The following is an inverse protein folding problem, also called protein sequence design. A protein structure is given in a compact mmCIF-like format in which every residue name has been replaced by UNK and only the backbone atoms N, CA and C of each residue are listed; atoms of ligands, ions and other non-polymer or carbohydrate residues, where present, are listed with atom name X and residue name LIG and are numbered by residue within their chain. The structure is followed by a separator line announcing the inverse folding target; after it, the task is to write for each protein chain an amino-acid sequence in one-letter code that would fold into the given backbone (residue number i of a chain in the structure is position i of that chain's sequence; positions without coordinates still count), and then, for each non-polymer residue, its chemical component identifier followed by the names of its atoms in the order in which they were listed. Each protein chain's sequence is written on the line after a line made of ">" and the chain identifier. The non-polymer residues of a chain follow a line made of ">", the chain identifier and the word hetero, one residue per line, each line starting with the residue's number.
data_IF_033990050168
#
_entry.id   IF_033990050168
#
_cell.length_a   1.000
_cell.length_b   1.000
_cell.length_c   1.000
_cell.angle_alpha   90.00
_cell.angle_beta   90.00
_cell.angle_gamma   90.00
#
_symmetry.space_group_name_H-M   'P 1'
#
loop_
_entity.id
_entity.type
_entity.pdbx_description
1 polymer ?
#
# COMPACT_ATOMS: atom_id res chain seq x y z
N UNK A 1 0.55 41.00 17.27
CA UNK A 1 1.70 40.11 17.01
C UNK A 1 0.85 38.57 16.79
N UNK A 2 0.69 38.19 15.71
CA UNK A 2 -0.18 37.40 14.89
C UNK A 2 0.89 36.04 15.07
N UNK A 3 0.31 35.00 15.48
CA UNK A 3 0.81 33.44 15.81
C UNK A 3 1.14 33.09 14.38
N UNK A 4 2.02 32.77 13.71
CA UNK A 4 2.13 32.09 12.74
C UNK A 4 1.27 31.01 12.14
N UNK A 5 1.16 30.40 11.46
CA UNK A 5 0.01 29.33 10.92
C UNK A 5 1.20 27.91 11.07
N UNK A 6 0.75 27.15 12.47
CA UNK A 6 1.45 26.17 12.56
C UNK A 6 1.71 25.08 11.48
N UNK A 7 2.87 25.38 11.02
CA UNK A 7 3.92 24.34 10.17
C UNK A 7 3.42 23.12 9.87
N UNK A 8 2.85 22.20 9.16
CA UNK A 8 2.44 21.03 9.25
C UNK A 8 3.59 20.06 8.55
N UNK A 9 3.71 19.22 9.57
CA UNK A 9 5.04 18.50 10.54
C UNK A 9 4.52 17.19 9.95
N UNK A 10 5.39 16.35 9.10
CA UNK A 10 4.65 15.24 8.42
C UNK A 10 5.89 13.94 8.91
N UNK A 11 5.24 12.81 9.39
CA UNK A 11 6.48 12.14 9.86
C UNK A 11 5.86 10.51 9.89
N UNK A 12 6.52 9.46 9.36
CA UNK A 12 6.39 8.32 9.39
C UNK A 12 5.39 7.86 10.48
N UNK A 13 4.11 7.43 10.39
CA UNK A 13 3.27 6.84 11.63
C UNK A 13 3.78 6.14 12.34
N UNK A 14 2.80 5.80 13.75
CA UNK A 14 2.75 5.05 14.76
C UNK A 14 2.72 3.27 14.34
N UNK A 15 2.90 3.28 13.07
CA UNK A 15 2.62 1.38 12.24
C UNK A 15 4.23 1.35 12.29
N UNK A 16 5.13 2.54 12.04
CA UNK A 16 6.42 1.56 11.26
C UNK A 16 7.00 1.24 13.03
N UNK A 17 6.41 1.50 14.07
CA UNK A 17 7.09 0.76 15.61
C UNK A 17 6.33 -0.37 15.98
N UNK A 18 4.97 -0.75 15.46
CA UNK A 18 4.12 -1.82 15.81
C UNK A 18 5.24 -3.29 15.68
N UNK A 19 5.73 -3.24 14.33
CA UNK A 19 6.54 -4.77 14.39
C UNK A 19 7.79 -4.49 15.81
N UNK A 20 8.74 -4.13 16.10
CA UNK A 20 9.77 -4.11 16.94
C UNK A 20 9.05 -4.03 18.14
N UNK A 21 8.00 -3.10 18.35
CA UNK A 21 7.31 -3.10 19.93
C UNK A 21 6.60 -4.58 20.24
N UNK A 22 6.20 -5.40 18.91
CA UNK A 22 5.22 -6.92 19.20
C UNK A 22 6.66 -7.78 19.22
N UNK A 23 7.89 -7.84 18.48
CA UNK A 23 9.23 -8.64 18.81
C UNK A 23 9.23 -8.70 20.28
N UNK A 24 9.53 -7.49 20.91
CA UNK A 24 9.75 -7.25 22.49
C UNK A 24 9.05 -8.14 23.54
N UNK A 25 7.57 -7.56 22.87
CA UNK A 25 6.97 -8.10 23.58
C UNK A 25 6.67 -9.65 23.91
N UNK A 26 6.63 -9.75 22.70
CA UNK A 26 6.38 -11.70 22.45
C UNK A 26 7.61 -12.48 23.14
N UNK A 27 8.76 -11.82 22.86
CA UNK A 27 10.03 -11.94 23.26
C UNK A 27 10.09 -12.14 25.01
N UNK A 28 9.27 -11.65 25.76
CA UNK A 28 9.43 -10.73 27.08
C UNK A 28 8.31 -11.86 27.50
N UNK A 29 7.36 -12.21 26.88
CA UNK A 29 6.18 -12.98 27.46
C UNK A 29 6.51 -14.56 27.44
N UNK A 30 7.60 -14.78 25.78
CA UNK A 30 8.35 -16.47 26.00
C UNK A 30 8.42 -16.34 27.09
N UNK A 31 10.03 -15.32 27.45
CA UNK A 31 11.00 -15.71 28.57
C UNK A 31 10.09 -15.80 29.68
N UNK A 32 9.28 -14.82 29.86
CA UNK A 32 8.17 -14.96 31.27
C UNK A 32 8.13 -16.45 31.76
N UNK A 33 7.03 -17.32 30.33
CA UNK A 33 6.64 -18.25 30.23
C UNK A 33 7.17 -19.55 30.76
N UNK A 34 8.64 -19.38 30.12
CA UNK A 34 8.89 -20.68 30.02
C UNK A 34 10.02 -20.48 31.68
N UNK A 35 10.14 -19.27 32.20
CA UNK A 35 10.71 -18.85 33.63
C UNK A 35 9.21 -19.62 34.61
N UNK A 36 8.21 -19.09 34.25
CA UNK A 36 7.32 -19.76 34.99
C UNK A 36 6.94 -21.27 34.96
N UNK A 37 7.01 -21.96 33.62
CA UNK A 37 6.53 -22.96 33.47
C UNK A 37 7.95 -23.79 34.37
N UNK A 38 8.86 -23.51 34.03
CA UNK A 38 10.21 -24.14 35.07
C UNK A 38 9.96 -23.81 36.79
N UNK A 39 9.29 -23.06 37.22
CA UNK A 39 8.91 -22.85 38.58
C UNK A 39 7.61 -23.62 39.01
N UNK A 40 6.51 -24.04 37.82
CA UNK A 40 5.49 -24.54 38.56
C UNK A 40 5.31 -26.17 38.26
N UNK A 41 6.21 -27.06 37.57
CA UNK A 41 6.35 -28.54 37.79
C UNK A 41 6.17 -29.43 38.41
N UNK A 42 5.30 -30.22 38.41
CA UNK A 42 5.62 -31.58 39.08
C UNK A 42 6.69 -32.22 39.96
N UNK A 43 8.12 -31.92 39.02
CA UNK A 43 9.10 -32.56 39.27
C UNK A 43 10.35 -31.21 39.20
N UNK A 44 9.84 -30.46 40.13
CA UNK A 44 10.89 -29.15 40.24
C UNK A 44 12.64 -29.44 40.02
N UNK A 45 12.72 -28.88 39.26
CA UNK A 45 14.30 -29.45 38.61
C UNK A 45 15.19 -28.88 39.74
N UNK A 46 16.47 -29.76 40.21
CA UNK A 46 17.10 -29.49 40.90
C UNK A 46 17.85 -27.69 40.73
N UNK A 47 18.01 -27.59 42.00
CA UNK A 47 18.14 -25.56 42.04
C UNK A 47 18.85 -24.93 40.89
N UNK A 48 20.19 -25.52 40.96
CA UNK A 48 21.42 -25.52 39.90
C UNK A 48 20.58 -25.41 38.44
N UNK A 49 20.14 -26.10 37.99
CA UNK A 49 19.47 -26.73 36.95
C UNK A 49 18.46 -25.71 36.16
N UNK A 50 17.48 -25.39 37.05
CA UNK A 50 16.18 -24.42 36.87
C UNK A 50 16.92 -22.50 36.99
N UNK A 51 17.99 -22.70 37.72
CA UNK A 51 18.70 -21.51 37.77
C UNK A 51 19.09 -21.04 36.25
N UNK A 52 20.25 -22.35 35.81
CA UNK A 52 20.69 -22.38 34.41
C UNK A 52 19.11 -21.89 32.99
N UNK A 53 18.47 -22.60 33.57
CA UNK A 53 17.39 -22.16 32.09
C UNK A 53 16.66 -20.95 32.45
N UNK A 54 16.71 -20.67 33.25
CA UNK A 54 16.17 -19.24 33.60
C UNK A 54 17.11 -18.05 33.14
N UNK A 55 18.12 -18.25 33.52
CA UNK A 55 19.41 -17.67 33.17
C UNK A 55 19.43 -17.83 31.80
N UNK A 56 19.51 -18.69 31.01
CA UNK A 56 19.53 -18.71 29.24
C UNK A 56 18.12 -18.08 28.62
N UNK A 57 17.26 -18.39 29.26
CA UNK A 57 15.54 -18.46 28.21
C UNK A 57 15.46 -16.58 28.76
N UNK A 58 16.12 -15.92 30.05
CA UNK A 58 15.52 -14.60 30.44
C UNK A 58 16.84 -13.29 30.00
N UNK A 59 18.07 -14.50 30.07
CA UNK A 59 18.96 -14.19 28.86
C UNK A 59 18.35 -13.71 27.66
N UNK A 60 18.43 -15.13 27.04
CA UNK A 60 17.85 -14.79 25.40
C UNK A 60 16.60 -13.38 25.61
N UNK A 61 15.61 -13.84 26.18
CA UNK A 61 14.48 -12.89 25.98
C UNK A 61 14.96 -11.12 26.27
N UNK A 62 15.80 -11.25 26.76
CA UNK A 62 16.19 -9.69 27.61
C UNK A 62 17.22 -9.21 25.97
N UNK A 63 17.66 -10.05 25.23
CA UNK A 63 18.61 -9.56 24.13
C UNK A 63 18.29 -9.51 22.95
N UNK A 64 16.97 -10.26 22.97
CA UNK A 64 15.57 -9.63 21.96
C UNK A 64 14.73 -8.92 22.00
N UNK A 65 14.42 -8.46 23.12
CA UNK A 65 13.78 -7.12 23.74
C UNK A 65 15.10 -5.55 23.08
N UNK A 66 16.54 -6.54 23.84
CA UNK A 66 17.42 -4.88 23.75
C UNK A 66 17.81 -4.83 22.11
N UNK A 67 17.61 -5.89 20.87
CA UNK A 67 17.33 -5.63 20.06
C UNK A 67 16.28 -5.36 19.18
N UNK A 68 15.37 -5.33 19.52
CA UNK A 68 13.95 -4.81 19.29
C UNK A 68 14.09 -3.44 20.12
N UNK A 69 14.67 -2.56 20.39
CA UNK A 69 14.57 -1.43 21.83
C UNK A 69 15.50 -0.83 20.17
N UNK A 70 16.99 -1.27 20.39
CA UNK A 70 17.87 -1.20 19.56
C UNK A 70 17.37 -0.54 17.85
N UNK A 71 16.59 -1.77 17.70
CA UNK A 71 16.00 -1.15 15.83
C UNK A 71 14.74 -0.12 16.43
N UNK A 72 14.03 -0.13 16.98
CA UNK A 72 13.27 0.75 17.05
C UNK A 72 13.77 2.59 17.36
N UNK A 73 15.24 2.56 17.95
CA UNK A 73 15.70 3.46 18.00
C UNK A 73 16.21 4.03 16.94
N UNK A 74 16.98 2.96 16.22
CA UNK A 74 17.59 3.18 14.68
C UNK A 74 16.72 3.59 13.76
N UNK A 75 14.83 2.90 13.56
CA UNK A 75 13.84 3.06 12.92
C UNK A 75 13.82 5.06 13.43
N UNK A 76 13.44 5.42 14.65
CA UNK A 76 13.55 7.10 14.89
C UNK A 76 14.71 7.77 14.18
N UNK A 77 15.47 7.58 14.59
CA UNK A 77 16.72 8.25 14.31
C UNK A 77 16.76 8.11 12.38
N UNK A 78 16.47 7.52 11.87
CA UNK A 78 16.65 7.11 10.73
C UNK A 78 15.47 8.07 9.43
N UNK A 79 14.35 8.43 10.57
CA UNK A 79 13.14 8.88 10.04
C UNK A 79 13.28 9.97 9.05
N UNK A 80 12.56 10.31 8.37
CA UNK A 80 12.75 11.42 7.61
C UNK A 80 11.49 12.49 8.81
N UNK A 81 11.19 13.54 8.68
CA UNK A 81 10.55 14.42 9.41
C UNK A 81 10.47 15.63 8.26
N UNK A 82 9.64 15.96 7.61
CA UNK A 82 9.22 16.87 6.61
C UNK A 82 8.09 17.91 7.00
N UNK A 83 8.45 19.56 7.54
CA UNK A 83 8.06 20.47 7.64
C UNK A 83 7.76 21.30 6.49
N UNK A 84 6.69 21.81 6.56
CA UNK A 84 6.29 22.52 5.73
C UNK A 84 5.55 24.03 5.45
N UNK A 85 6.04 25.16 5.75
CA UNK A 85 5.57 26.12 6.25
C UNK A 85 6.48 27.33 5.06
N UNK A 86 5.72 28.56 5.46
CA UNK A 86 5.62 29.68 4.64
C UNK A 86 7.27 30.08 3.92
N UNK A 87 8.19 29.72 5.25
CA UNK A 87 9.66 29.92 4.99
C UNK A 87 9.96 28.97 3.82
N UNK A 88 9.66 27.72 3.53
CA UNK A 88 9.97 26.50 2.72
C UNK A 88 9.51 25.70 3.41
N UNK A 89 10.53 24.35 2.60
CA UNK A 89 10.80 22.56 3.09
C UNK A 89 11.76 22.97 4.30
N UNK A 90 11.42 22.40 5.72
CA UNK A 90 12.50 21.56 6.48
C UNK A 90 12.51 20.30 6.29
N UNK A 91 13.61 19.53 5.99
CA UNK A 91 13.70 18.12 6.01
C UNK A 91 14.64 17.41 7.58
N UNK A 92 14.67 16.74 8.10
CA UNK A 92 15.22 16.50 9.29
C UNK A 92 15.36 14.47 9.16
N UNK A 93 16.79 14.42 9.59
CA UNK A 93 16.75 12.95 9.49
C UNK A 93 17.83 12.92 10.48
N UNK A 94 17.30 11.85 11.78
CA UNK A 94 18.07 12.44 12.76
C UNK A 94 18.28 13.87 13.54
N UNK A 95 19.99 13.77 13.65
CA UNK A 95 20.91 15.03 13.99
C UNK A 95 21.02 16.14 12.54
N UNK A 96 20.63 15.39 11.02
CA UNK A 96 20.97 16.41 10.21
C UNK A 96 19.64 17.10 9.91
N UNK A 97 19.72 18.53 9.45
CA UNK A 97 18.37 19.15 8.61
C UNK A 97 19.23 19.98 7.49
N UNK A 98 18.20 19.39 6.68
CA UNK A 98 18.55 20.81 5.50
C UNK A 98 17.49 21.11 5.18
N UNK A 99 17.09 22.62 4.70
CA UNK A 99 16.12 23.68 4.31
C UNK A 99 16.30 24.20 3.16
N UNK A 100 15.11 24.16 2.47
CA UNK A 100 14.76 24.14 0.95
C UNK A 100 13.74 25.56 0.72
N UNK A 101 14.02 26.48 0.59
CA UNK A 101 13.32 27.69 0.80
C UNK A 101 12.32 27.82 -0.20
N UNK A 102 11.18 28.68 0.47
CA UNK A 102 10.39 28.52 -0.74
C UNK A 102 10.46 28.83 -2.07
N UNK A 103 11.39 29.84 -2.85
CA UNK A 103 11.56 30.05 -3.47
C UNK A 103 12.55 29.66 -4.30
N UNK A 104 13.42 28.09 -3.89
CA UNK A 104 13.64 27.03 -4.31
C UNK A 104 13.27 25.68 -4.61
N UNK A 105 11.50 25.93 -4.44
CA UNK A 105 10.70 25.03 -4.60
C UNK A 105 9.98 25.04 -5.66
N UNK A 106 10.36 24.33 -6.97
CA UNK A 106 9.75 24.20 -8.64
C UNK A 106 8.56 24.17 -8.41
N UNK A 107 8.07 22.30 -7.63
CA UNK A 107 6.99 21.98 -7.64
C UNK A 107 7.52 20.76 -6.24
N UNK A 108 5.60 20.42 -6.10
CA UNK A 108 5.33 19.58 -4.69
C UNK A 108 4.53 18.64 -5.74
N UNK A 109 4.70 17.11 -5.20
CA UNK A 109 3.50 16.60 -5.40
C UNK A 109 3.93 14.73 -5.82
N UNK A 110 3.43 13.82 -6.44
CA UNK A 110 3.43 12.70 -6.76
C UNK A 110 3.92 12.09 -7.73
N UNK A 111 4.81 11.22 -7.48
CA UNK A 111 5.39 10.25 -9.02
C UNK A 111 5.16 8.76 -8.59
N UNK A 112 4.58 8.09 -9.94
CA UNK A 112 4.03 7.21 -9.62
C UNK A 112 5.39 5.83 -10.17
N UNK A 113 5.84 5.42 -9.27
CA UNK A 113 6.87 4.49 -9.99
C UNK A 113 5.93 2.92 -9.82
N UNK A 114 6.38 2.20 -10.95
CA UNK A 114 5.61 0.84 -11.06
C UNK A 114 4.93 -0.10 -9.97
N UNK A 115 4.80 0.22 -9.08
CA UNK A 115 4.12 -0.21 -7.94
C UNK A 115 3.26 0.83 -6.63
N UNK A 116 4.23 1.70 -6.45
CA UNK A 116 3.58 2.59 -5.21
C UNK A 116 3.63 4.44 -5.18
N UNK A 117 2.56 5.34 -4.93
CA UNK A 117 2.70 6.48 -5.48
C UNK A 117 4.40 7.28 -4.37
N UNK A 118 5.10 7.96 -4.97
CA UNK A 118 5.93 8.14 -4.37
C UNK A 118 5.84 9.66 -3.83
N UNK A 119 5.65 10.41 -2.50
CA UNK A 119 5.92 11.97 -2.33
C UNK A 119 7.21 12.54 -2.89
N UNK A 120 7.21 13.28 -3.98
CA UNK A 120 8.29 14.18 -4.45
C UNK A 120 8.43 15.61 -4.23
N UNK A 121 9.52 15.93 -4.34
CA UNK A 121 9.78 17.62 -4.20
C UNK A 121 10.82 17.87 -5.44
N UNK A 122 10.56 18.89 -6.42
CA UNK A 122 11.39 19.34 -7.06
C UNK A 122 12.12 20.94 -6.67
N UNK A 123 12.70 20.81 -6.41
CA UNK A 123 13.43 22.17 -6.31
C UNK A 123 15.10 22.39 -7.35
N UNK A 124 15.32 23.67 -6.97
CA UNK A 124 17.06 24.10 -7.57
C UNK A 124 17.79 23.50 -5.85
N UNK A 125 18.58 22.52 -6.78
CA UNK A 125 19.62 22.00 -5.83
C UNK A 125 20.86 23.22 -5.35
N UNK A 126 21.35 24.12 -6.24
CA UNK A 126 22.48 25.21 -5.57
C UNK A 126 21.87 25.86 -4.29
N UNK A 127 19.88 26.06 -4.68
CA UNK A 127 19.67 27.00 -3.21
C UNK A 127 19.25 26.43 -2.09
N UNK A 128 19.63 24.84 -2.28
CA UNK A 128 19.62 23.85 -1.03
C UNK A 128 20.49 23.06 -0.66
N UNK A 129 21.28 23.59 -0.25
CA UNK A 129 23.03 22.87 -0.08
C UNK A 129 22.83 21.51 0.42
N UNK A 130 22.89 20.48 0.65
CA UNK A 130 22.59 19.62 2.19
C UNK A 130 21.34 18.38 1.63
N UNK A 131 20.23 18.81 0.84
CA UNK A 131 19.04 18.38 0.51
C UNK A 131 19.56 16.78 0.71
N UNK A 132 20.81 16.49 -0.21
CA UNK A 132 21.35 14.76 -0.72
C UNK A 132 22.05 14.47 0.90
N UNK A 133 22.43 14.98 1.49
CA UNK A 133 22.46 14.17 2.82
C UNK A 133 21.33 13.64 4.01
N UNK A 134 20.05 14.22 3.85
CA UNK A 134 19.11 14.26 4.56
C UNK A 134 17.71 12.96 3.51
N UNK A 135 18.10 13.61 2.37
CA UNK A 135 17.03 12.67 1.21
C UNK A 135 17.80 12.03 0.30
N UNK A 136 17.37 10.91 -0.25
CA UNK A 136 18.05 10.58 -2.21
C UNK A 136 16.98 11.25 -2.67
N UNK A 137 18.13 12.18 -3.30
CA UNK A 137 18.05 13.64 -4.54
C UNK A 137 18.44 12.42 -5.87
N UNK A 138 18.22 12.74 -6.88
CA UNK A 138 17.56 12.16 -8.20
C UNK A 138 17.65 13.61 -9.11
N UNK A 139 18.52 13.81 -9.54
CA UNK A 139 18.90 15.41 -10.60
C UNK A 139 18.10 16.29 -9.71
N UNK A 140 17.13 17.01 -10.37
CA UNK A 140 16.65 17.98 -9.48
C UNK A 140 15.36 17.80 -8.19
N UNK A 141 15.00 16.13 -8.48
CA UNK A 141 14.00 15.79 -7.42
C UNK A 141 14.31 14.98 -6.29
N UNK A 142 13.83 15.20 -5.70
CA UNK A 142 13.68 14.32 -4.16
C UNK A 142 12.62 13.62 -3.75
N UNK A 143 12.83 12.37 -3.54
CA UNK A 143 12.00 11.60 -3.24
C UNK A 143 11.66 11.52 -1.60
N UNK A 144 10.46 12.17 -0.87
CA UNK A 144 10.61 12.15 0.72
C UNK A 144 9.80 10.70 1.06
N UNK A 145 8.97 10.66 0.66
CA UNK A 145 7.94 9.41 1.13
C UNK A 145 8.26 8.33 -0.02
N UNK A 146 8.23 7.22 0.19
CA UNK A 146 7.49 5.88 -1.09
C UNK A 146 6.74 5.30 0.28
N UNK A 147 5.03 4.98 -0.54
CA UNK A 147 3.86 4.91 0.59
C UNK A 147 3.33 3.37 -0.24
N UNK A 148 3.17 2.47 0.68
CA UNK A 148 2.68 1.58 0.89
C UNK A 148 1.04 1.84 1.49
N UNK A 149 0.91 2.93 2.70
CA UNK A 149 0.22 2.82 3.47
C UNK A 149 -0.36 4.16 4.14
N UNK A 150 -0.06 5.35 2.79
CA UNK A 150 -0.51 6.73 3.43
C UNK A 150 -1.74 6.71 4.73
N UNK A 151 -1.82 7.46 5.93
CA UNK A 151 -3.07 7.66 6.19
C UNK A 151 -4.14 8.98 5.40
N UNK A 152 -4.88 8.43 5.69
CA UNK A 152 -6.56 9.03 4.94
C UNK A 152 -6.24 10.28 5.31
N UNK A 153 -6.36 11.38 4.51
CA UNK A 153 -6.25 13.10 4.31
C UNK A 153 -4.91 13.62 3.89
N UNK A 154 -3.67 12.87 4.29
CA UNK A 154 -2.66 12.85 3.91
C UNK A 154 -2.23 14.02 2.75
N UNK A 155 -1.98 13.24 2.08
CA UNK A 155 -2.35 13.90 0.66
C UNK A 155 -2.93 15.38 0.84
N UNK A 156 -4.32 15.26 0.89
CA UNK A 156 -4.81 16.26 0.43
C UNK A 156 -4.25 17.85 1.59
N UNK A 157 -3.50 17.22 2.78
CA UNK A 157 -3.02 18.10 3.90
C UNK A 157 -1.82 18.53 3.03
N UNK A 158 -1.34 17.81 2.07
CA UNK A 158 0.39 18.19 1.63
C UNK A 158 -0.32 19.02 0.80
N UNK A 159 -0.78 18.61 -0.32
CA UNK A 159 -1.28 19.37 -1.15
C UNK A 159 -2.08 20.95 -1.07
N UNK A 160 -2.60 20.93 0.08
CA UNK A 160 -3.07 22.19 0.81
C UNK A 160 -2.11 22.78 0.85
N UNK A 161 -1.12 22.71 1.69
CA UNK A 161 0.27 23.13 2.31
C UNK A 161 0.96 23.64 1.38
N UNK A 162 1.11 22.93 0.37
CA UNK A 162 2.28 22.89 -0.76
C UNK A 162 1.41 24.18 -1.54
N UNK A 163 0.31 24.28 -1.90
CA UNK A 163 -0.33 24.92 -2.84
C UNK A 163 -1.16 26.55 -1.91
N UNK A 164 -1.02 26.22 -0.56
CA UNK A 164 -1.59 27.83 -0.41
C UNK A 164 -0.46 27.92 1.08
N UNK A 165 0.49 27.61 1.42
CA UNK A 165 1.21 28.33 2.16
C UNK A 165 2.95 28.10 1.26
N UNK A 166 2.76 27.19 0.73
CA UNK A 166 4.41 27.21 0.44
C UNK A 166 4.41 27.85 -1.14
N UNK A 167 3.03 28.19 -2.19
CA UNK A 167 2.51 28.64 -3.09
C UNK A 167 3.33 27.74 -4.36
N UNK A 168 3.67 26.59 -3.81
CA UNK A 168 4.36 25.79 -4.73
C UNK A 168 3.35 25.28 -5.71
N UNK A 169 3.72 24.74 -7.17
CA UNK A 169 2.73 23.99 -7.90
C UNK A 169 2.50 22.66 -7.38
N UNK A 170 1.18 21.89 -7.29
CA UNK A 170 1.08 20.72 -7.21
C UNK A 170 1.12 20.19 -8.40
N UNK A 171 1.98 18.87 -8.77
CA UNK A 171 2.52 18.41 -9.49
C UNK A 171 2.15 16.36 -9.71
N UNK A 172 1.36 16.17 -10.99
CA UNK A 172 1.75 14.23 -10.49
C UNK A 172 2.54 13.73 -11.63
N UNK A 173 3.06 12.99 -11.42
CA UNK A 173 3.89 12.41 -12.60
C UNK A 173 4.18 11.50 -12.78
N UNK A 174 3.59 10.02 -14.18
CA UNK A 174 3.25 8.87 -14.21
C UNK A 174 5.05 8.64 -14.06
N UNK A 175 5.60 6.75 -14.41
CA UNK A 175 6.91 6.25 -14.17
C UNK A 175 7.75 7.21 -15.80
N UNK A 176 6.65 7.22 -16.55
CA UNK A 176 7.59 7.77 -17.69
C UNK A 176 8.14 9.42 -17.52
N UNK A 177 7.29 10.03 -16.47
CA UNK A 177 7.88 11.46 -15.96
C UNK A 177 6.70 12.20 -17.15
N UNK A 178 5.56 11.79 -17.51
CA UNK A 178 4.53 12.60 -17.64
C UNK A 178 3.74 13.35 -16.95
N UNK A 179 3.07 14.60 -16.87
CA UNK A 179 1.83 15.25 -16.03
C UNK A 179 0.65 14.09 -16.16
N UNK A 180 0.59 13.96 -15.48
CA UNK A 180 -0.96 13.15 -15.01
C UNK A 180 -2.12 14.07 -14.90
N UNK A 181 -3.00 14.26 -15.65
CA UNK A 181 -4.26 15.29 -14.97
C UNK A 181 -5.07 14.48 -14.19
N UNK A 182 -5.69 15.59 -13.39
CA UNK A 182 -6.67 14.90 -12.44
C UNK A 182 -7.85 13.86 -13.35
N UNK A 183 -8.25 12.94 -12.92
CA UNK A 183 -9.35 12.40 -13.34
C UNK A 183 -10.95 13.01 -12.67
N UNK A 184 -12.24 12.73 -12.96
CA UNK A 184 -12.80 13.04 -12.51
C UNK A 184 -13.25 11.64 -11.61
N UNK A 185 -13.79 12.48 -10.29
CA UNK A 185 -13.83 10.89 -9.15
C UNK A 185 -14.70 9.82 -9.35
N UNK A 186 -15.73 10.01 -10.42
CA UNK A 186 -16.69 8.50 -11.27
C UNK A 186 -16.40 8.32 -12.45
N UNK A 187 -14.99 8.95 -12.95
CA UNK A 187 -14.05 7.94 -13.95
C UNK A 187 -13.84 7.06 -14.33
N UNK A 188 -13.49 6.13 -13.26
CA UNK A 188 -13.10 4.51 -12.73
C UNK A 188 -14.61 3.86 -12.95
N UNK A 189 -15.77 4.04 -11.89
CA UNK A 189 -16.90 3.95 -12.17
C UNK A 189 -17.80 3.69 -13.45
N UNK A 190 -17.46 4.92 -14.40
CA UNK A 190 -18.22 4.91 -15.54
C UNK A 190 -17.46 4.48 -17.07
N UNK A 191 -16.21 4.19 -16.70
CA UNK A 191 -15.57 3.39 -17.73
C UNK A 191 -16.22 2.32 -17.71
N UNK A 192 -16.11 1.82 -19.08
CA UNK A 192 -17.00 0.79 -20.21
C UNK A 192 -16.21 -0.20 -20.41
N UNK A 193 -14.80 0.47 -20.64
CA UNK A 193 -14.01 -1.02 -21.04
C UNK A 193 -12.83 -0.01 -20.47
N UNK A 194 -11.88 -1.23 -19.77
CA UNK A 194 -10.66 -0.85 -19.03
C UNK A 194 -9.39 -1.64 -19.72
N UNK A 195 -8.23 -1.18 -19.56
CA UNK A 195 -7.52 -2.09 -20.18
C UNK A 195 -6.14 -2.19 -18.67
N UNK A 196 -6.25 -3.01 -17.84
CA UNK A 196 -5.49 -3.80 -17.16
C UNK A 196 -3.49 -4.03 -17.48
N UNK A 197 -2.74 -3.47 -16.71
CA UNK A 197 -1.29 -3.78 -17.60
C UNK A 197 -1.06 -4.99 -16.63
N UNK A 198 0.42 -5.53 -17.14
CA UNK A 198 0.81 -6.44 -15.67
C UNK A 198 1.00 -5.92 -14.75
N UNK A 199 1.34 -4.50 -14.61
CA UNK A 199 2.01 -3.98 -13.67
C UNK A 199 0.22 -3.38 -12.37
N UNK A 200 -0.29 -3.63 -13.03
CA UNK A 200 -2.35 -3.49 -12.13
C UNK A 200 -2.54 -2.24 -12.25
N UNK A 201 -1.93 -1.21 -13.18
CA UNK A 201 -2.46 -0.06 -14.35
C UNK A 201 -3.84 -0.03 -14.75
N UNK A 202 -4.68 0.79 -14.54
CA UNK A 202 -6.20 0.88 -15.08
C UNK A 202 -6.22 1.94 -16.07
N UNK A 203 -5.95 1.59 -17.36
CA UNK A 203 -5.98 2.69 -18.14
C UNK A 203 -7.43 2.50 -19.14
N UNK A 204 -8.44 3.70 -19.16
CA UNK A 204 -9.05 3.69 -20.41
C UNK A 204 -8.71 3.30 -21.93
N UNK A 205 -10.09 2.47 -22.82
CA UNK A 205 -9.90 1.84 -23.91
C UNK A 205 -8.41 1.36 -24.93
N UNK A 206 -7.84 2.66 -25.32
CA UNK A 206 -6.73 3.06 -26.51
C UNK A 206 -5.69 3.59 -25.42
N UNK A 207 -5.63 3.01 -24.15
CA UNK A 207 -4.05 3.09 -23.39
C UNK A 207 -4.06 4.73 -22.83
N UNK A 208 -5.04 5.36 -22.52
CA UNK A 208 -5.54 7.06 -22.50
C UNK A 208 -5.29 6.98 -20.75
N UNK A 209 -5.74 8.18 -20.71
CA UNK A 209 -5.76 8.91 -18.76
C UNK A 209 -5.89 7.51 -18.11
N UNK A 210 -5.02 7.40 -17.12
CA UNK A 210 -4.68 6.35 -16.28
C UNK A 210 -6.05 6.73 -14.89
N UNK A 211 -6.90 5.83 -15.38
CA UNK A 211 -7.78 5.92 -13.63
C UNK A 211 -7.38 5.76 -12.78
N UNK A 212 -6.55 4.26 -12.54
CA UNK A 212 -6.44 3.64 -11.47
C UNK A 212 -4.87 3.10 -11.71
N UNK A 213 -4.37 2.75 -9.86
CA UNK A 213 -3.44 2.02 -9.70
C UNK A 213 -3.49 0.91 -8.49
N UNK A 214 -3.39 -0.08 -9.12
CA UNK A 214 -3.16 -1.06 -8.08
C UNK A 214 -1.88 -1.43 -7.35
N UNK A 215 -2.66 -1.28 -5.96
CA UNK A 215 -1.31 -0.93 -5.05
C UNK A 215 -0.99 -2.22 -3.99
N UNK A 216 0.06 -2.94 -3.91
CA UNK A 216 0.21 -3.97 -2.91
C UNK A 216 0.76 -5.05 -2.98
N UNK A 217 0.92 -6.03 -2.48
CA UNK A 217 1.67 -7.20 -1.90
C UNK A 217 1.09 -8.59 -2.93
N UNK A 218 0.30 -8.59 -3.92
CA UNK A 218 0.05 -9.19 -5.21
C UNK A 218 0.26 -8.36 -6.74
N UNK A 219 0.46 -7.60 -6.61
CA UNK A 219 0.78 -6.82 -8.18
C UNK A 219 2.71 -7.32 -8.00
N UNK A 220 3.25 -7.89 -7.58
CA UNK A 220 4.26 -8.40 -7.47
C UNK A 220 4.61 -9.45 -8.61
N UNK A 221 5.41 -9.53 -9.36
CA UNK A 221 5.15 -11.12 -10.05
C UNK A 221 6.84 -11.85 -8.94
N UNK A 222 6.67 -12.94 -8.63
CA UNK A 222 7.64 -13.65 -7.90
C UNK A 222 9.21 -13.30 -8.40
N UNK A 223 10.36 -12.51 -8.00
CA UNK A 223 11.31 -12.38 -7.64
C UNK A 223 11.58 -13.94 -8.01
N UNK A 224 12.43 -14.19 -9.13
CA UNK A 224 12.93 -15.57 -9.25
C UNK A 224 14.04 -15.18 -8.01
N UNK A 225 14.35 -16.18 -6.96
CA UNK A 225 15.83 -16.26 -6.41
C UNK A 225 15.27 -15.40 -4.49
N UNK A 226 14.09 -15.53 -4.33
CA UNK A 226 14.12 -15.71 -2.98
C UNK A 226 14.25 -17.15 -2.12
N UNK A 227 15.28 -17.30 -1.78
CA UNK A 227 15.76 -18.61 -0.89
C UNK A 227 14.28 -19.44 0.06
N UNK A 228 15.12 -20.32 -0.36
CA UNK A 228 14.49 -21.90 1.02
C UNK A 228 14.97 -21.00 2.66
N UNK A 229 13.37 -20.45 3.04
CA UNK A 229 13.02 -20.37 4.46
C UNK A 229 12.04 -19.56 4.77
N UNK A 230 10.63 -19.66 5.13
CA UNK A 230 9.66 -18.75 5.32
C UNK A 230 9.64 -18.88 6.99
N UNK A 231 10.65 -18.22 7.81
CA UNK A 231 10.14 -17.52 9.13
C UNK A 231 10.17 -16.12 9.40
N UNK A 232 9.41 -15.66 8.71
CA UNK A 232 8.89 -14.04 8.95
C UNK A 232 7.52 -13.75 9.10
N UNK A 233 6.86 -13.46 10.07
CA UNK A 233 5.59 -13.13 10.27
C UNK A 233 4.82 -12.31 9.58
N UNK A 234 5.09 -12.29 7.97
CA UNK A 234 4.71 -11.16 6.72
C UNK A 234 3.22 -12.29 6.01
N UNK A 235 2.77 -13.21 6.80
CA UNK A 235 2.02 -14.07 6.65
C UNK A 235 0.28 -12.86 6.87
N UNK A 236 0.25 -11.30 6.65
CA UNK A 236 -0.36 -10.87 6.76
C UNK A 236 -0.95 -10.00 5.68
N UNK A 237 -2.71 -10.55 5.20
CA UNK A 237 -3.44 -10.04 4.69
C UNK A 237 -2.67 -9.31 3.05
N UNK A 238 -3.24 -10.34 2.14
CA UNK A 238 -2.84 -9.99 0.76
C UNK A 238 -3.91 -9.10 0.69
N UNK A 239 -3.81 -7.70 0.80
CA UNK A 239 -4.60 -6.45 0.35
C UNK A 239 -4.05 -5.47 -0.35
N UNK A 240 -5.06 -5.41 -1.44
CA UNK A 240 -4.49 -4.52 -2.98
C UNK A 240 -5.50 -3.26 -2.38
N UNK A 241 -5.04 -2.03 -3.18
CA UNK A 241 -5.58 -0.72 -2.26
C UNK A 241 -5.34 -0.02 -4.12
N UNK A 242 -6.97 -0.15 -4.55
CA UNK A 242 -7.04 0.43 -6.32
C UNK A 242 -7.11 2.19 -5.43
N UNK A 243 -5.99 2.80 -6.76
CA UNK A 243 -5.96 4.45 -5.73
C UNK A 243 -6.28 4.91 -7.16
N UNK A 244 -6.49 6.49 -7.56
CA UNK A 244 -6.55 7.13 -8.58
C UNK A 244 -4.89 7.89 -8.52
N UNK A 245 -5.21 8.33 -9.75
CA UNK A 245 -3.52 9.22 -10.15
C UNK A 245 -3.01 10.04 -8.87
N UNK A 246 -4.17 10.60 -8.40
CA UNK A 246 -3.81 11.84 -6.73
C UNK A 246 -3.54 10.87 -5.84
N UNK A 247 -3.83 9.65 -5.72
CA UNK A 247 -3.19 8.64 -4.47
C UNK A 247 -4.04 8.42 -3.18
N UNK A 248 -5.25 8.97 -4.26
CA UNK A 248 -7.18 8.95 -3.67
C UNK A 248 -7.25 7.32 -3.37
N UNK A 249 -7.80 6.90 -2.30
CA UNK A 249 -7.89 5.47 -2.15
C UNK A 249 -9.52 5.25 -2.61
N UNK A 250 -9.77 4.24 -3.85
CA UNK A 250 -11.37 4.34 -4.49
C UNK A 250 -11.61 2.87 -4.13
N UNK A 251 -10.68 1.18 -4.11
CA UNK A 251 -10.93 0.33 -3.62
C UNK A 251 -10.06 -0.10 -2.70
N UNK A 252 -10.53 -1.15 -1.51
CA UNK A 252 -10.00 -1.73 -0.90
C UNK A 252 -10.18 -3.07 -1.09
N UNK A 253 -9.28 -4.08 -1.92
CA UNK A 253 -9.67 -5.54 -2.18
C UNK A 253 -8.59 -6.42 -0.76
N UNK A 254 -9.70 -7.12 -0.14
CA UNK A 254 -8.48 -8.14 0.73
C UNK A 254 -8.88 -9.15 0.42
N UNK A 255 -8.23 -10.15 0.03
CA UNK A 255 -8.46 -11.64 -0.26
C UNK A 255 -7.91 -12.56 1.20
N UNK A 256 -8.98 -12.93 1.79
CA UNK A 256 -8.60 -14.05 2.94
C UNK A 256 -7.19 -15.19 2.44
N UNK A 257 -6.71 -15.86 3.36
CA UNK A 257 -5.47 -16.65 3.03
C UNK A 257 -6.74 -17.89 2.03
N UNK A 258 -5.66 -18.17 1.72
CA UNK A 258 -5.75 -19.26 0.26
C UNK A 258 -6.24 -20.69 1.09
N UNK A 259 -7.31 -21.34 1.79
CA UNK A 259 -7.78 -22.17 2.09
C UNK A 259 -8.48 -22.89 0.71
N UNK A 260 -8.12 -24.07 0.79
CA UNK A 260 -8.58 -24.79 -0.59
C UNK A 260 -9.88 -25.00 -0.66
N UNK A 261 -10.47 -24.60 -1.35
CA UNK A 261 -12.16 -24.39 -1.48
C UNK A 261 -12.89 -22.89 -1.04
N UNK A 262 -12.39 -22.27 -0.37
CA UNK A 262 -12.69 -21.07 0.47
C UNK A 262 -11.88 -20.16 0.08
N UNK A 263 -11.32 -19.79 -1.23
CA UNK A 263 -10.75 -18.54 -1.68
C UNK A 263 -12.20 -17.49 -1.60
N UNK A 264 -11.48 -16.32 -0.82
CA UNK A 264 -13.06 -15.13 -0.53
C UNK A 264 -12.14 -13.89 -1.03
N UNK A 265 -12.47 -12.98 -1.68
CA UNK A 265 -11.91 -11.72 -1.64
C UNK A 265 -13.24 -10.76 -1.40
N UNK A 266 -12.97 -10.27 -0.08
CA UNK A 266 -13.91 -9.09 0.35
C UNK A 266 -13.54 -7.48 -0.48
N UNK A 267 -14.08 -6.81 -0.90
CA UNK A 267 -14.49 -5.58 -1.51
C UNK A 267 -14.98 -4.69 -1.14
N UNK A 268 -13.68 -3.44 -0.18
CA UNK A 268 -14.52 -2.00 0.13
C UNK A 268 -14.16 -1.02 -0.33
N UNK A 269 -15.52 -0.10 -0.31
CA UNK A 269 -15.01 0.99 -0.94
C UNK A 269 -14.23 1.96 0.15
N UNK A 270 -13.84 3.42 -0.62
CA UNK A 270 -12.91 4.52 0.31
C UNK A 270 -13.16 4.88 1.73
N UNK A 271 -14.27 4.35 2.14
CA UNK A 271 -14.72 4.37 3.89
C UNK A 271 -14.54 3.14 4.68
N UNK A 272 -14.38 2.29 3.94
CA UNK A 272 -13.84 1.05 4.49
C UNK A 272 -15.33 0.25 4.61
N UNK A 273 -16.77 0.59 4.24
CA UNK A 273 -17.84 -0.04 4.15
C UNK A 273 -17.31 -1.19 2.80
N UNK A 274 -18.26 -2.30 3.51
CA UNK A 274 -18.21 -3.58 2.78
C UNK A 274 -19.15 -3.30 1.12
N UNK A 275 -19.03 -3.29 0.02
CA UNK A 275 -19.22 -3.17 -1.26
C UNK A 275 -19.86 -4.66 -1.26
N UNK A 276 -19.00 -5.52 -1.14
CA UNK A 276 -19.14 -6.89 -1.34
C UNK A 276 -18.30 -8.03 -1.93
N UNK A 277 -18.24 -9.36 -2.20
CA UNK A 277 -17.40 -10.42 -2.29
C UNK A 277 -17.52 -11.09 -3.63
N UNK A 278 -16.32 -11.50 -3.74
CA UNK A 278 -15.81 -12.20 -4.56
C UNK A 278 -15.86 -13.57 -3.59
N UNK A 279 -16.12 -14.58 -4.39
CA UNK A 279 -15.64 -16.35 -3.87
C UNK A 279 -15.46 -16.85 -4.81
N UNK A 280 -14.75 -18.25 -4.62
CA UNK A 280 -14.38 -18.90 -5.70
C UNK A 280 -12.88 -18.32 -6.23
N UNK A 281 -12.13 -19.21 -7.02
CA UNK A 281 -10.83 -19.06 -7.80
C UNK A 281 -11.13 -19.18 -9.02
N UNK A 282 -11.00 -20.21 -10.03
CA UNK A 282 -11.59 -20.38 -11.17
C UNK A 282 -12.98 -19.94 -11.75
N UNK A 283 -14.10 -19.80 -10.86
CA UNK A 283 -14.83 -19.60 -11.45
C UNK A 283 -15.74 -18.92 -10.77
N UNK A 284 -15.37 -17.48 -10.33
CA UNK A 284 -15.87 -16.38 -9.06
C UNK A 284 -17.29 -16.33 -8.95
N UNK A 285 -17.54 -16.05 -8.60
CA UNK A 285 -19.12 -15.94 -7.87
C UNK A 285 -19.10 -14.51 -7.05
N UNK A 286 -19.99 -13.29 -7.06
CA UNK A 286 -20.10 -12.17 -6.88
C UNK A 286 -21.29 -11.97 -6.08
N UNK A 287 -21.26 -11.66 -5.37
CA UNK A 287 -21.96 -11.40 -4.10
C UNK A 287 -22.26 -10.32 -3.17
N UNK A 288 -23.86 -9.73 -2.63
CA UNK A 288 -23.35 -8.43 -2.28
C UNK A 288 -22.73 -8.40 -0.76
N UNK A 289 -22.52 -7.55 0.32
CA UNK A 289 -22.04 -7.66 1.34
C UNK A 289 -23.20 -8.34 3.03
N UNK A 290 -24.34 -8.73 2.02
CA UNK A 290 -24.87 -9.43 2.58
C UNK A 290 -25.28 -11.26 2.13
N UNK A 291 -24.45 -10.94 1.45
CA UNK A 291 -24.21 -12.66 0.52
C UNK A 291 -25.03 -12.99 -0.49
N UNK A 292 -25.96 -11.78 -0.69
CA UNK A 292 -26.70 -12.55 -1.80
C UNK A 292 -25.88 -12.00 -3.29
N UNK A 293 -26.70 -13.27 -4.07
CA UNK A 293 -25.39 -13.93 -5.37
C UNK A 293 -26.08 -12.32 -6.41
N UNK A 294 -24.69 -12.03 -7.13
CA UNK A 294 -25.13 -10.95 -7.81
C UNK A 294 -24.89 -11.58 -9.18
N UNK A 295 -23.68 -12.70 -9.05
CA UNK A 295 -23.71 -12.72 -10.70
C UNK A 295 -22.30 -13.94 -10.55
N UNK A 296 -22.18 -14.76 -11.99
CA UNK A 296 -20.91 -15.74 -11.67
C UNK A 296 -20.00 -15.25 -13.00
N UNK A 297 -18.95 -16.12 -12.58
CA UNK A 297 -17.87 -16.14 -13.54
C UNK A 297 -17.90 -17.46 -14.40
N UNK A 298 -18.01 -17.41 -15.44
CA UNK A 298 -17.34 -18.69 -16.71
C UNK A 298 -16.17 -18.11 -17.84
N UNK A 299 -15.21 -19.09 -17.40
CA UNK A 299 -14.24 -19.05 -18.76
C UNK A 299 -15.04 -19.67 -19.76
N UNK A 300 -15.06 -18.99 -20.98
CA UNK A 300 -15.03 -19.03 -22.20
C UNK A 300 -14.45 -18.85 -23.44
N UNK A 301 -12.97 -19.78 -23.40
CA UNK A 301 -12.43 -19.40 -24.61
C UNK A 301 -11.45 -18.59 -23.90
N UNK A 302 -10.64 -17.83 -24.47
CA UNK A 302 -10.39 -16.68 -24.21
C UNK A 302 -10.32 -15.39 -23.29
N UNK A 303 -11.56 -15.47 -22.88
CA UNK A 303 -12.37 -14.49 -21.89
C UNK A 303 -12.84 -15.14 -21.08
N UNK A 304 -13.24 -14.21 -19.82
CA UNK A 304 -13.90 -14.55 -18.40
C UNK A 304 -15.16 -13.82 -18.60
N UNK A 305 -16.33 -14.51 -18.98
CA UNK A 305 -17.52 -13.72 -18.68
C UNK A 305 -18.37 -13.74 -17.47
N UNK A 306 -18.60 -12.64 -16.90
CA UNK A 306 -19.39 -12.32 -16.07
C UNK A 306 -21.09 -12.38 -16.33
N UNK A 307 -21.91 -13.39 -15.71
CA UNK A 307 -23.08 -13.19 -15.99
C UNK A 307 -24.18 -12.67 -14.73
N UNK A 308 -24.97 -11.95 -15.14
CA UNK A 308 -25.79 -11.75 -13.70
C UNK A 308 -27.19 -12.63 -13.69
N UNK A 309 -27.33 -12.51 -12.16
CA UNK A 309 -28.95 -13.10 -12.14
C UNK A 309 -29.83 -13.08 -13.02
N UNK A 310 -29.99 -11.90 -13.67
CA UNK A 310 -30.90 -11.55 -14.72
C UNK A 310 -29.87 -12.47 -16.65
N UNK A 311 -29.07 -13.79 -15.99
CA UNK A 311 -28.44 -14.01 -17.53
C UNK A 311 -28.19 -13.60 -18.18
N UNK A 312 -27.95 -11.98 -18.16
CA UNK A 312 -26.86 -10.99 -19.14
C UNK A 312 -25.70 -10.94 -18.62
N UNK A 313 -24.87 -10.48 -19.76
CA UNK A 313 -23.59 -10.57 -19.68
C UNK A 313 -23.90 -9.09 -18.57
N UNK A 314 -22.90 -9.12 -17.46
CA UNK A 314 -22.64 -7.66 -17.21
C UNK A 314 -21.58 -7.04 -17.00
N UNK A 315 -19.89 -8.28 -17.18
CA UNK A 315 -18.65 -7.98 -17.63
C UNK A 315 -18.08 -9.39 -17.96
N UNK A 316 -16.73 -8.66 -18.70
CA UNK A 316 -16.17 -9.52 -19.65
C UNK A 316 -14.59 -8.96 -19.15
N UNK A 317 -13.81 -10.19 -19.10
CA UNK A 317 -12.20 -9.86 -18.76
C UNK A 317 -11.67 -10.82 -20.07
N UNK A 318 -11.34 -10.12 -20.76
CA UNK A 318 -10.30 -10.88 -22.23
C UNK A 318 -8.97 -11.04 -21.74
N UNK A 319 -8.09 -11.73 -21.85
CA UNK A 319 -7.02 -12.14 -21.68
C UNK A 319 -5.78 -11.85 -23.04
N UNK A 320 -5.38 -10.78 -23.22
CA UNK A 320 -4.81 -10.83 -24.59
C UNK A 320 -3.32 -11.37 -24.54
N UNK A 321 -3.32 -11.63 -25.40
CA UNK A 321 -2.13 -12.87 -26.11
C UNK A 321 -0.38 -11.79 -26.71
N UNK A 322 -0.79 -10.24 -26.05
CA UNK A 322 0.07 -8.91 -26.78
C UNK A 322 1.89 -9.08 -26.57
N UNK A 323 2.37 -9.93 -27.35
CA UNK A 323 4.10 -9.44 -27.35
C UNK A 323 4.77 -8.37 -26.33
N UNK A 324 4.25 -7.93 -25.59
CA UNK A 324 4.32 -6.64 -24.71
C UNK A 324 4.00 -6.98 -23.34
N UNK A 325 3.34 -8.24 -22.87
CA UNK A 325 2.98 -8.33 -21.49
C UNK A 325 2.11 -8.67 -20.79
N UNK A 326 1.35 -9.89 -21.08
CA UNK A 326 0.09 -9.59 -19.82
C UNK A 326 -1.22 -9.05 -19.77
N UNK A 327 -1.40 -8.32 -20.50
CA UNK A 327 -2.28 -6.76 -20.69
C UNK A 327 -3.56 -7.90 -20.21
N UNK A 328 -4.80 -7.45 -19.87
CA UNK A 328 -6.38 -7.71 -19.91
C UNK A 328 -6.74 -6.86 -20.50
N UNK A 329 -8.43 -7.01 -20.64
CA UNK A 329 -9.06 -6.21 -20.97
C UNK A 329 -10.69 -6.14 -20.00
N UNK A 330 -10.96 -5.27 -19.42
CA UNK A 330 -12.39 -5.85 -18.62
C UNK A 330 -12.75 -4.62 -19.29
N UNK A 331 -14.09 -4.92 -20.14
CA UNK A 331 -15.59 -4.59 -20.62
C UNK A 331 -16.29 -4.92 -19.41
N UNK A 332 -17.02 -3.65 -19.39
CA UNK A 332 -18.43 -3.79 -18.13
C UNK A 332 -19.22 -3.07 -18.86
N UNK A 333 -20.90 -3.80 -18.76
CA UNK A 333 -21.65 -3.58 -19.19
C UNK A 333 -22.45 -2.33 -18.38
N UNK A 334 -22.91 -1.26 -19.29
CA UNK A 334 -23.94 -0.16 -18.57
C UNK A 334 -25.19 -0.86 -17.57
N UNK A 335 -25.72 -1.68 -18.31
CA UNK A 335 -26.85 -2.16 -17.76
C UNK A 335 -26.75 -3.27 -16.64
N UNK A 336 -25.48 -3.16 -15.99
CA UNK A 336 -25.24 -4.40 -15.10
C UNK A 336 -25.73 -3.53 -13.64
N UNK A 337 -26.19 -4.47 -12.68
CA UNK A 337 -26.19 -3.57 -11.44
C UNK A 337 -24.58 -2.56 -10.79
N UNK A 338 -24.94 -1.72 -10.17
CA UNK A 338 -23.80 -0.79 -9.59
C UNK A 338 -22.69 -1.97 -8.58
N UNK A 339 -23.30 -2.76 -7.93
CA UNK A 339 -22.54 -3.48 -6.91
C UNK A 339 -21.70 -4.24 -7.81
N UNK A 340 -22.55 -4.75 -8.82
CA UNK A 340 -21.25 -5.70 -9.65
C UNK A 340 -20.45 -5.31 -10.64
N UNK A 341 -20.83 -4.19 -11.29
CA UNK A 341 -20.35 -3.29 -12.06
C UNK A 341 -18.25 -2.91 -11.31
N UNK A 342 -19.12 -2.88 -9.82
CA UNK A 342 -17.99 -2.32 -8.97
C UNK A 342 -16.98 -3.68 -8.74
N UNK A 343 -17.41 -4.61 -8.43
CA UNK A 343 -16.92 -5.81 -7.85
C UNK A 343 -16.40 -6.75 -8.56
N UNK A 344 -16.63 -6.27 -10.25
CA UNK A 344 -15.85 -6.60 -11.88
C UNK A 344 -14.30 -6.38 -12.11
N UNK A 345 -14.20 -4.87 -11.13
CA UNK A 345 -13.17 -4.14 -11.15
C UNK A 345 -12.09 -4.81 -10.36
N UNK A 346 -12.40 -6.23 -9.44
CA UNK A 346 -11.20 -6.52 -9.18
C UNK A 346 -11.31 -8.23 -9.43
N UNK A 347 -11.79 -8.38 -10.63
CA UNK A 347 -11.78 -9.32 -11.33
C UNK A 347 -10.31 -10.27 -11.93
N UNK A 348 -9.98 -9.17 -12.18
CA UNK A 348 -8.30 -8.88 -13.07
C UNK A 348 -7.39 -9.33 -12.12
N UNK A 349 -7.84 -9.26 -10.72
CA UNK A 349 -7.01 -9.61 -9.24
C UNK A 349 -6.85 -11.20 -8.60
N UNK A 350 -8.56 -11.60 -9.08
CA UNK A 350 -8.72 -12.89 -8.85
C UNK A 350 -8.37 -13.96 -9.78
N UNK A 351 -8.62 -13.83 -11.19
CA UNK A 351 -8.73 -14.90 -11.96
C UNK A 351 -6.98 -14.21 -12.71
N UNK A 352 -6.13 -15.60 -12.49
CA UNK A 352 -4.79 -15.53 -12.96
C UNK A 352 -4.68 -15.93 -14.16
N UNK A 353 -4.31 -15.65 -15.22
CA UNK A 353 -3.26 -16.03 -16.46
C UNK A 353 -2.54 -17.25 -15.67
N UNK A 354 -3.32 -18.60 -16.40
CA UNK A 354 -2.57 -19.82 -16.39
C UNK A 354 -1.32 -19.58 -17.08
#
# INVERSE_FOLDING_TARGET
>A
MSVPPPALTITMGRRAYRWPLRVGLTALTAGLAVSLSTLSGPEAWDPGDARRTVAVYGGGALLIALAAALWAFIVHRGRLVVAIGEKGLVLRRGTREASIPAGAVEAVGITWPVADPAWTVWFDPEAAPGASTVTKVEGRAAVLFRDRFLPPGWIEAVHSAATEVLGAPWRVLDEEGEEVGRPPEDALPRAGRIRVDGAGRYRDRDGGVLLAVACGRLAGRPRAGAGLLPLGPGAGGRTIVLRDPHARTLLVLRRRAPVPGRDRMRVSDAHGHLVGEIRGGQEPSFHTADGTLLGTTRQAGDRYVVTGVDARESASLRIGDDAGGGAVCLERSPSAPDPLRTLALALPMVVRPS
#
